data_IF_616087339519
#
_entry.id   IF_616087339519
#
_cell.length_a   1.000
_cell.length_b   1.000
_cell.length_c   1.000
_cell.angle_alpha   90.00
_cell.angle_beta   90.00
_cell.angle_gamma   90.00
#
_symmetry.space_group_name_H-M   'P 1'
#
loop_
_entity.id
_entity.type
_entity.pdbx_description
1 polymer ?
#
# COMPACT_ATOMS: atom_id res chain seq x y z
N UNK A 1 27.93 -48.51 -28.40
CA UNK A 1 26.91 -47.67 -28.57
C UNK A 1 26.66 -47.37 -27.19
N UNK A 2 26.86 -46.47 -26.70
CA UNK A 2 25.59 -46.02 -25.37
C UNK A 2 25.35 -44.65 -25.89
N UNK A 3 23.86 -44.73 -26.09
CA UNK A 3 23.39 -43.19 -26.64
C UNK A 3 22.87 -42.49 -24.97
N UNK A 4 24.19 -41.44 -24.91
CA UNK A 4 23.73 -40.22 -23.75
C UNK A 4 22.72 -39.83 -24.30
N UNK A 5 21.62 -39.97 -23.26
CA UNK A 5 20.16 -39.17 -23.40
C UNK A 5 20.33 -38.09 -22.41
N UNK A 6 21.19 -36.73 -22.69
CA UNK A 6 20.87 -35.40 -22.04
C UNK A 6 20.42 -34.53 -22.48
N UNK A 7 19.09 -34.70 -22.49
CA UNK A 7 18.31 -32.98 -22.94
C UNK A 7 18.36 -32.44 -21.31
N UNK A 8 19.22 -31.80 -20.98
CA UNK A 8 19.28 -30.96 -19.97
C UNK A 8 18.50 -29.98 -20.02
N UNK A 9 17.36 -29.81 -19.59
CA UNK A 9 16.23 -28.94 -20.00
C UNK A 9 16.95 -27.42 -18.97
N UNK A 10 18.06 -26.40 -19.45
CA UNK A 10 18.29 -25.79 -18.51
C UNK A 10 16.93 -24.74 -17.92
N UNK A 11 17.12 -24.76 -16.30
CA UNK A 11 15.95 -24.50 -15.75
C UNK A 11 15.39 -23.28 -15.96
N UNK A 12 14.02 -22.92 -16.45
CA UNK A 12 13.49 -21.49 -16.56
C UNK A 12 14.23 -20.24 -15.93
N UNK A 13 14.75 -19.47 -16.16
CA UNK A 13 14.75 -18.18 -15.54
C UNK A 13 13.66 -18.44 -13.96
N UNK A 14 14.32 -18.67 -13.35
CA UNK A 14 13.56 -18.53 -11.57
C UNK A 14 13.29 -16.66 -11.67
N UNK A 15 11.60 -16.63 -11.45
CA UNK A 15 11.00 -15.82 -11.30
C UNK A 15 11.59 -15.49 -10.15
N UNK A 16 12.89 -14.31 -9.16
CA UNK A 16 13.27 -13.91 -8.22
C UNK A 16 12.85 -13.82 -7.48
N UNK A 17 12.79 -14.76 -5.97
CA UNK A 17 12.00 -14.37 -4.79
C UNK A 17 11.67 -13.48 -4.97
N UNK A 18 10.53 -12.49 -4.55
CA UNK A 18 10.03 -11.43 -4.96
C UNK A 18 10.24 -11.26 -3.34
N UNK A 19 10.64 -9.64 -2.80
CA UNK A 19 10.76 -9.88 -1.31
C UNK A 19 9.59 -9.31 -0.93
N UNK A 20 9.51 -9.60 0.38
CA UNK A 20 7.91 -9.10 0.64
C UNK A 20 8.17 -8.07 1.61
N UNK A 21 7.96 -6.82 1.24
CA UNK A 21 8.26 -5.53 1.94
C UNK A 21 7.13 -5.62 3.02
N UNK A 22 7.63 -5.70 4.17
CA UNK A 22 7.12 -5.22 5.82
C UNK A 22 5.74 -4.80 5.93
N UNK A 23 5.68 -3.80 4.90
CA UNK A 23 4.23 -3.00 4.72
C UNK A 23 3.88 -2.94 3.32
N UNK A 24 2.40 -3.14 3.34
CA UNK A 24 1.54 -2.68 2.05
C UNK A 24 1.42 -1.06 1.37
N UNK A 25 1.31 -0.35 2.53
CA UNK A 25 1.57 1.13 1.96
C UNK A 25 2.71 1.61 3.10
N UNK A 26 2.75 2.53 2.18
CA UNK A 26 3.89 4.00 2.30
C UNK A 26 3.26 5.39 2.09
N UNK A 27 2.82 6.14 3.31
CA UNK A 27 2.46 7.23 2.76
C UNK A 27 3.56 8.30 3.46
N UNK A 28 3.93 9.11 2.22
CA UNK A 28 5.22 10.36 1.77
C UNK A 28 4.70 11.31 2.57
N UNK A 29 4.71 12.11 3.15
CA UNK A 29 3.86 13.35 3.92
C UNK A 29 4.61 14.89 3.61
N UNK A 30 4.78 15.65 2.67
CA UNK A 30 5.38 16.59 2.37
C UNK A 30 4.95 18.39 3.41
N UNK A 31 5.81 19.03 3.14
CA UNK A 31 5.85 20.14 4.15
C UNK A 31 4.44 21.16 3.03
N UNK A 32 4.44 21.04 1.66
CA UNK A 32 3.19 21.74 1.63
C UNK A 32 2.76 20.66 -0.31
N UNK A 33 1.87 20.94 -0.68
CA UNK A 33 1.08 20.25 -1.97
C UNK A 33 1.86 20.45 -2.96
N UNK A 34 2.68 21.60 -2.85
CA UNK A 34 3.64 21.66 -3.97
C UNK A 34 5.09 20.41 -4.73
N UNK A 35 5.54 20.56 -3.17
CA UNK A 35 6.34 19.31 -2.49
C UNK A 35 5.53 18.36 -2.46
N UNK A 36 4.37 17.70 -2.01
CA UNK A 36 3.65 16.49 -2.49
C UNK A 36 4.09 16.34 -3.80
N UNK A 37 3.71 16.86 -4.37
CA UNK A 37 3.75 16.65 -6.33
C UNK A 37 5.01 16.83 -7.44
N UNK A 38 6.17 17.13 -6.04
CA UNK A 38 7.96 17.40 -6.95
C UNK A 38 8.45 15.93 -7.13
N UNK A 39 7.79 15.25 -7.39
CA UNK A 39 8.70 13.54 -8.15
C UNK A 39 9.36 13.04 -6.65
N UNK A 40 9.19 13.17 -5.55
CA UNK A 40 10.27 12.20 -4.52
C UNK A 40 9.49 10.46 -4.78
N UNK A 41 7.65 10.83 -5.11
CA UNK A 41 7.40 9.54 -4.93
C UNK A 41 7.50 8.74 -6.06
N UNK A 42 7.77 8.88 -7.42
CA UNK A 42 8.52 8.48 -8.44
C UNK A 42 9.57 7.64 -7.92
N UNK A 43 10.70 8.60 -7.49
CA UNK A 43 11.95 7.94 -6.96
C UNK A 43 11.98 6.72 -5.96
N UNK A 44 10.78 6.86 -4.87
CA UNK A 44 10.95 6.06 -3.96
C UNK A 44 9.64 4.55 -4.73
N UNK A 45 9.19 4.58 -5.97
CA UNK A 45 8.23 3.85 -5.92
C UNK A 45 9.41 2.79 -7.01
N UNK A 46 10.46 3.45 -7.94
CA UNK A 46 11.51 3.04 -8.73
C UNK A 46 12.37 2.35 -7.94
N UNK A 47 12.87 2.82 -6.64
CA UNK A 47 13.70 2.37 -5.61
C UNK A 47 13.23 0.43 -5.21
N UNK A 48 11.62 0.79 -4.67
CA UNK A 48 11.13 -0.33 -4.43
C UNK A 48 11.33 -1.58 -5.19
N UNK A 49 11.14 -1.22 -6.47
CA UNK A 49 10.90 -1.65 -7.73
C UNK A 49 12.31 -2.38 -7.84
N UNK A 50 13.10 -1.75 -8.02
CA UNK A 50 14.63 -1.96 -8.17
C UNK A 50 15.09 -3.27 -6.64
N UNK A 51 14.57 -2.94 -6.03
CA UNK A 51 14.86 -3.67 -4.77
C UNK A 51 14.13 -5.34 -4.72
N UNK A 52 13.11 -5.20 -5.53
CA UNK A 52 12.31 -6.57 -5.94
C UNK A 52 10.82 -6.57 -4.57
N UNK A 53 10.74 -5.06 -4.25
CA UNK A 53 9.84 -4.82 -3.41
C UNK A 53 8.48 -5.12 -4.22
N UNK A 54 7.57 -5.77 -4.41
CA UNK A 54 6.74 -5.42 -4.90
C UNK A 54 5.20 -5.80 -4.18
N UNK A 55 3.65 -5.34 -4.73
CA UNK A 55 2.61 -5.20 -3.82
C UNK A 55 2.69 -3.98 -2.85
N UNK A 56 3.60 -3.02 -3.26
CA UNK A 56 3.91 -1.92 -1.98
C UNK A 56 2.99 -0.67 -2.49
N UNK A 57 2.55 -0.01 -2.09
CA UNK A 57 1.47 1.37 -2.87
C UNK A 57 1.98 1.96 -1.99
N UNK A 58 2.61 3.82 -2.88
CA UNK A 58 3.22 4.95 -2.11
C UNK A 58 2.37 5.67 -2.52
N UNK A 59 1.50 6.78 -1.27
CA UNK A 59 0.72 7.60 -1.40
C UNK A 59 1.69 8.61 -1.07
N UNK A 60 0.97 9.99 -1.51
CA UNK A 60 1.98 11.15 -1.34
C UNK A 60 0.47 12.34 -0.44
N UNK A 61 0.94 13.03 0.31
CA UNK A 61 -0.18 13.82 1.01
C UNK A 61 0.99 15.34 1.63
N UNK A 62 0.11 15.97 1.88
CA UNK A 62 1.00 17.25 2.71
C UNK A 62 0.05 17.65 4.28
N UNK A 63 0.39 17.87 4.92
CA UNK A 63 -0.52 19.21 5.90
C UNK A 63 -1.43 19.69 5.49
N UNK A 64 -2.58 19.48 5.66
CA UNK A 64 -3.71 20.48 5.02
C UNK A 64 -4.03 22.12 5.98
N UNK A 65 -3.11 22.05 7.06
CA UNK A 65 -3.35 22.97 7.44
C UNK A 65 -1.35 24.04 7.12
N UNK A 66 -1.06 23.77 6.50
CA UNK A 66 0.26 24.36 5.90
C UNK A 66 1.29 24.49 7.09
N UNK A 67 1.18 23.51 8.02
CA UNK A 67 2.25 23.53 9.17
C UNK A 67 3.54 22.86 8.79
N UNK A 68 4.28 23.32 9.33
CA UNK A 68 5.81 22.77 8.98
C UNK A 68 6.00 21.10 9.47
N UNK A 69 6.57 20.63 9.07
CA UNK A 69 7.24 19.23 9.52
C UNK A 69 6.95 19.00 11.13
N UNK A 70 6.03 17.67 11.57
CA UNK A 70 6.25 17.80 13.15
C UNK A 70 4.75 18.52 13.86
N UNK A 71 4.13 19.04 13.31
CA UNK A 71 2.86 19.48 13.68
C UNK A 71 1.90 18.46 13.91
N UNK A 72 2.31 17.18 13.18
CA UNK A 72 1.50 16.31 13.45
C UNK A 72 -0.13 16.22 12.42
N UNK A 73 -0.74 17.27 11.78
CA UNK A 73 -1.19 17.48 11.06
C UNK A 73 -1.15 16.55 9.51
N UNK A 74 0.10 16.60 9.10
CA UNK A 74 0.37 15.63 8.08
C UNK A 74 -0.01 14.41 8.20
N UNK A 75 0.68 13.70 9.53
CA UNK A 75 0.92 12.60 10.14
C UNK A 75 -1.54 11.93 10.06
N UNK A 76 -1.89 12.63 10.42
CA UNK A 76 -3.91 12.78 10.48
C UNK A 76 -3.93 12.55 8.90
N UNK A 77 -3.31 13.36 7.73
CA UNK A 77 -3.85 13.39 6.70
C UNK A 77 -3.33 11.86 5.98
N UNK A 78 -2.17 11.82 6.58
CA UNK A 78 -1.45 10.23 5.96
C UNK A 78 -2.21 8.92 6.65
N UNK A 79 -2.59 8.91 7.51
CA UNK A 79 -3.54 8.07 8.31
C UNK A 79 -4.74 8.35 7.29
N UNK A 80 -5.56 9.19 7.43
CA UNK A 80 -6.77 8.82 6.56
C UNK A 80 -6.62 8.80 5.30
N UNK A 81 -5.87 9.12 4.45
CA UNK A 81 -5.19 9.28 3.48
C UNK A 81 -5.19 7.27 2.79
N UNK A 82 -4.55 6.52 3.67
CA UNK A 82 -4.18 5.05 3.81
C UNK A 82 -5.06 4.85 4.87
N UNK A 83 -6.61 5.13 4.94
CA UNK A 83 -7.73 4.40 5.69
C UNK A 83 -8.70 4.54 4.33
N UNK A 84 -9.04 5.36 3.67
CA UNK A 84 -9.16 5.27 2.60
C UNK A 84 -9.13 4.82 1.36
N UNK A 85 -7.41 4.35 0.89
CA UNK A 85 -7.15 3.55 -0.08
C UNK A 85 -7.21 2.12 0.93
N UNK A 86 -6.86 1.95 1.65
CA UNK A 86 -7.54 0.53 2.26
C UNK A 86 -9.32 -0.08 2.26
N UNK A 87 -9.61 0.58 2.83
CA UNK A 87 -11.09 0.75 2.48
C UNK A 87 -11.46 0.58 1.20
N UNK A 88 -11.09 1.18 0.24
CA UNK A 88 -11.62 1.09 -1.24
C UNK A 88 -11.04 -0.22 -1.78
N UNK A 89 -9.81 -0.33 -1.30
CA UNK A 89 -9.36 -1.79 -1.67
C UNK A 89 -9.89 -3.02 -0.54
N UNK A 90 -10.57 -2.97 0.33
CA UNK A 90 -10.96 -3.84 0.63
C UNK A 90 -12.14 -4.90 0.28
N UNK A 91 -11.92 -6.04 0.11
CA UNK A 91 -12.71 -7.17 -0.58
C UNK A 91 -14.47 -6.98 -0.15
N UNK A 92 -15.58 -6.47 -1.30
CA UNK A 92 -16.76 -6.48 -0.82
C UNK A 92 -17.38 -7.46 0.45
N UNK A 93 -16.92 -8.98 0.78
CA UNK A 93 -17.51 -9.06 1.72
C UNK A 93 -16.90 -8.69 3.21
N UNK A 94 -16.48 -7.78 3.12
CA UNK A 94 -15.96 -7.25 4.77
C UNK A 94 -17.00 -5.87 4.95
N UNK A 95 -17.76 -5.72 3.67
CA UNK A 95 -18.42 -4.41 4.25
C UNK A 95 -20.09 -5.09 4.60
N UNK A 96 -19.99 -5.84 4.21
CA UNK A 96 -22.05 -6.16 4.91
C UNK A 96 -21.42 -6.32 6.26
N UNK A 97 -20.51 -7.26 7.04
CA UNK A 97 -20.60 -7.43 8.05
C UNK A 97 -20.84 -6.60 8.96
N UNK A 98 -20.38 -5.12 8.46
CA UNK A 98 -20.69 -3.81 9.55
C UNK A 98 -21.79 -3.69 9.49
N UNK A 99 -22.85 -3.48 8.57
CA UNK A 99 -23.84 -2.99 8.15
C UNK A 99 -24.78 -3.47 9.52
N UNK A 100 -24.60 -4.73 9.08
CA UNK A 100 -25.89 -5.55 10.20
C UNK A 100 -26.37 -5.10 11.79
N UNK A 101 -24.51 -5.33 12.28
CA UNK A 101 -24.54 -4.74 14.08
C UNK A 101 -25.41 -3.75 14.11
N UNK A 102 -25.54 -2.56 13.20
CA UNK A 102 -25.95 -1.08 14.03
C UNK A 102 -28.00 -1.30 14.02
N UNK A 103 -28.14 -1.88 13.05
CA UNK A 103 -29.71 -2.23 13.20
C UNK A 103 -30.24 -3.01 14.25
N UNK A 104 -29.36 -4.12 14.75
CA UNK A 104 -30.38 -4.52 15.36
C UNK A 104 -30.20 -3.93 17.28
N UNK A 105 -29.45 -2.91 17.32
CA UNK A 105 -30.20 -2.20 19.05
C UNK A 105 -30.48 -1.15 18.96
N UNK A 106 -31.37 -1.00 17.96
CA UNK A 106 -32.49 0.01 18.05
C UNK A 106 -33.36 -0.38 18.24
N UNK A 107 -33.85 -1.24 18.60
CA UNK A 107 -35.59 -2.55 18.80
C UNK A 107 -35.56 -2.72 20.52
N UNK A 108 -34.65 -2.69 21.11
CA UNK A 108 -35.19 -3.28 22.42
C UNK A 108 -34.89 -1.89 23.45
N UNK A 109 -36.23 -1.28 23.82
CA UNK A 109 -36.30 -0.25 24.71
C UNK A 109 -38.07 0.21 24.21
N UNK A 110 -38.94 -0.49 24.39
CA UNK A 110 -40.03 0.04 25.14
C UNK A 110 -40.74 -0.18 26.49
#
# INVERSE_FOLDING_TARGET
>A
MKEGNANEVDPAPQVGATKKFPFDVIVVTSPDASASASGPLAALEAQLLRSHYYGVTVLSTSDPYGARLGSGGGTLAALDLADQHVSQNLPQETRQHQHQHQHQHQHQHQ
#
